data_IF_441236030825
#
_entry.id   IF_441236030825
#
_cell.length_a   1.000
_cell.length_b   1.000
_cell.length_c   1.000
_cell.angle_alpha   90.00
_cell.angle_beta   90.00
_cell.angle_gamma   90.00
#
_symmetry.space_group_name_H-M   'P 1'
#
loop_
_entity.id
_entity.type
_entity.pdbx_description
1 polymer ?
#
# COMPACT_ATOMS: atom_id res chain seq x y z
N UNK A 1 -7.26 -7.94 7.19
CA UNK A 1 -5.72 -6.83 7.34
C UNK A 1 -4.51 -6.07 6.32
N UNK A 2 -4.35 -5.51 6.48
CA UNK A 2 -3.59 -4.68 5.76
C UNK A 2 -2.02 -4.83 5.80
N UNK A 3 -1.44 -5.18 4.86
CA UNK A 3 0.30 -4.82 5.25
C UNK A 3 1.02 -4.31 3.79
N UNK A 4 1.40 -3.67 4.78
CA UNK A 4 2.60 -2.37 3.99
C UNK A 4 4.04 -2.72 4.09
N UNK A 5 4.56 -3.00 3.05
CA UNK A 5 5.99 -2.75 2.68
C UNK A 5 6.68 -1.46 2.55
N UNK A 6 7.11 -0.93 3.33
CA UNK A 6 8.16 0.44 2.82
C UNK A 6 9.59 0.69 2.99
N UNK A 7 10.55 1.41 2.28
CA UNK A 7 11.27 2.18 2.47
C UNK A 7 11.29 3.14 2.82
N UNK A 8 12.41 3.82 4.27
CA UNK A 8 12.43 4.92 4.63
C UNK A 8 13.31 5.90 4.20
N UNK A 9 14.26 5.58 3.22
CA UNK A 9 14.97 6.57 2.29
C UNK A 9 15.78 5.38 1.45
N UNK A 10 16.11 6.17 -0.27
CA UNK A 10 16.98 5.76 -0.98
C UNK A 10 17.83 5.45 -0.80
N UNK A 11 19.05 5.08 -1.63
CA UNK A 11 20.43 4.88 -1.85
C UNK A 11 21.05 5.19 -3.17
N UNK A 12 22.18 5.50 -3.80
CA UNK A 12 22.82 5.62 -5.00
C UNK A 12 23.54 3.98 -5.00
N UNK A 13 24.01 3.60 -5.95
CA UNK A 13 24.39 2.25 -6.50
C UNK A 13 25.94 2.15 -5.65
N UNK A 14 26.70 3.13 -5.17
CA UNK A 14 27.81 2.63 -4.51
C UNK A 14 27.59 3.24 -2.90
N UNK A 15 26.40 3.02 -2.44
CA UNK A 15 25.66 2.70 -0.89
C UNK A 15 25.48 4.32 -0.32
N UNK A 16 25.97 5.03 -1.30
CA UNK A 16 25.51 6.77 -0.41
C UNK A 16 23.84 6.90 -0.28
N UNK A 17 23.67 7.57 0.80
CA UNK A 17 22.00 8.01 0.94
C UNK A 17 22.26 9.52 2.04
N UNK A 18 21.07 9.82 2.01
CA UNK A 18 21.08 11.11 3.42
C UNK A 18 21.81 12.88 2.48
N UNK A 19 21.46 12.34 0.94
CA UNK A 19 21.87 13.63 0.14
C UNK A 19 20.04 13.94 -0.63
N UNK A 20 20.40 15.01 -2.31
CA UNK A 20 18.70 15.53 -2.23
C UNK A 20 18.67 14.44 -3.64
N UNK A 21 19.77 13.43 -4.02
CA UNK A 21 19.63 12.75 -5.11
C UNK A 21 18.14 12.27 -5.41
N UNK A 22 17.53 11.86 -6.68
CA UNK A 22 16.64 11.34 -6.40
C UNK A 22 16.78 9.55 -6.45
N UNK A 23 17.80 9.00 -6.36
CA UNK A 23 18.17 7.92 -5.75
C UNK A 23 18.28 7.57 -4.77
N UNK A 24 18.26 8.89 -4.11
CA UNK A 24 18.25 8.81 -2.31
C UNK A 24 17.40 8.86 -1.67
N UNK A 25 16.27 9.75 -2.18
CA UNK A 25 15.06 10.23 -1.75
C UNK A 25 13.78 9.29 -2.21
N UNK A 26 13.90 8.54 -3.44
CA UNK A 26 13.04 7.83 -4.08
C UNK A 26 13.25 5.95 -2.95
N UNK A 27 12.01 5.50 -2.48
CA UNK A 27 12.04 4.55 -2.07
C UNK A 27 11.07 3.43 -2.11
N UNK A 28 10.84 2.33 -2.37
CA UNK A 28 9.82 1.30 -2.67
C UNK A 28 8.66 1.35 -1.87
N UNK A 29 7.86 1.39 -2.41
CA UNK A 29 6.28 0.89 -1.68
C UNK A 29 5.96 -0.09 -2.19
N UNK A 30 4.94 -1.31 -1.20
CA UNK A 30 4.01 -2.56 -1.26
C UNK A 30 3.09 -2.02 -0.45
N UNK A 31 1.67 -2.24 -0.94
CA UNK A 31 0.72 -2.16 -0.08
C UNK A 31 -0.69 -3.66 -0.47
N UNK A 32 -0.84 -4.60 0.52
CA UNK A 32 -1.87 -5.38 0.32
C UNK A 32 -2.67 -5.69 1.04
N UNK A 33 -4.52 -5.60 0.88
CA UNK A 33 -5.30 -5.52 1.64
C UNK A 33 -5.51 -7.53 1.69
N UNK A 34 -5.32 -7.91 2.59
CA UNK A 34 -5.33 -9.51 2.90
C UNK A 34 -6.70 -9.69 3.43
N UNK A 35 -7.72 -10.41 2.40
CA UNK A 35 -9.16 -11.07 3.35
C UNK A 35 -10.10 -9.81 2.81
N UNK A 36 -9.86 -8.99 2.02
CA UNK A 36 -10.99 -8.03 0.94
C UNK A 36 -11.93 -8.71 0.27
N UNK A 37 -11.07 -9.99 -0.56
CA UNK A 37 -11.71 -10.33 -1.61
C UNK A 37 -12.85 -11.78 -1.22
N UNK A 38 -13.88 -11.61 -1.97
CA UNK A 38 -14.88 -12.11 -1.31
C UNK A 38 -15.26 -14.14 -1.50
N UNK A 39 -14.06 -14.41 -1.90
CA UNK A 39 -13.54 -15.98 -1.74
C UNK A 39 -12.23 -16.31 -1.19
N UNK A 40 -11.89 -16.26 -0.22
CA UNK A 40 -10.86 -16.74 0.96
C UNK A 40 -11.17 -17.66 1.09
N UNK A 41 -10.06 -19.29 0.40
CA UNK A 41 -9.83 -20.36 1.11
C UNK A 41 -9.57 -20.23 2.16
N UNK A 42 -10.62 -20.81 3.34
CA UNK A 42 -10.26 -20.85 4.65
C UNK A 42 -8.91 -20.72 5.60
N UNK A 43 -7.76 -21.18 4.48
CA UNK A 43 -6.31 -21.36 5.19
C UNK A 43 -5.40 -20.59 4.16
N UNK A 44 -5.00 -19.32 5.59
CA UNK A 44 -4.20 -18.45 4.93
C UNK A 44 -2.87 -19.28 4.38
N UNK A 45 -2.17 -18.73 3.25
CA UNK A 45 -0.90 -18.71 2.71
C UNK A 45 0.14 -19.42 3.39
N UNK A 46 0.59 -20.41 4.11
CA UNK A 46 2.06 -20.85 5.10
C UNK A 46 3.81 -20.73 4.04
N UNK A 47 3.58 -20.91 2.63
CA UNK A 47 4.80 -20.65 2.11
C UNK A 47 4.13 -19.52 0.86
N UNK A 48 5.95 -19.45 0.38
CA UNK A 48 5.70 -18.52 -0.71
C UNK A 48 5.05 -19.09 -2.39
N UNK A 49 4.45 -19.84 -2.56
CA UNK A 49 4.25 -20.79 -3.22
C UNK A 49 2.53 -20.92 -3.27
N UNK A 50 2.20 -20.47 -2.56
CA UNK A 50 0.83 -20.66 -1.71
C UNK A 50 0.22 -19.34 -1.85
N UNK A 51 0.51 -18.45 -2.52
CA UNK A 51 0.58 -16.99 -2.55
C UNK A 51 -0.18 -16.41 -3.97
N UNK A 52 0.28 -17.20 -4.72
CA UNK A 52 -0.08 -16.98 -6.14
C UNK A 52 -1.77 -17.13 -6.38
N UNK A 53 -2.39 -17.45 -5.82
CA UNK A 53 -3.83 -17.55 -5.52
C UNK A 53 -4.57 -16.74 -4.69
N UNK A 54 -4.12 -16.20 -3.81
CA UNK A 54 -4.43 -15.32 -2.72
C UNK A 54 -4.30 -13.95 -2.75
N UNK A 55 -3.21 -13.70 -3.40
CA UNK A 55 -2.50 -12.10 -3.70
C UNK A 55 -3.57 -11.69 -4.85
N UNK A 56 -4.90 -10.83 -5.21
CA UNK A 56 -5.24 -10.18 -6.32
C UNK A 56 -4.40 -10.31 -7.16
N UNK A 57 -4.13 -10.63 -8.54
CA UNK A 57 -3.06 -10.31 -9.11
C UNK A 57 -2.95 -9.27 -9.59
N UNK A 58 -1.48 -8.86 -8.69
CA UNK A 58 -0.80 -7.49 -8.42
C UNK A 58 -1.45 -6.69 -9.67
N UNK A 59 -2.54 -5.45 -9.49
CA UNK A 59 -2.83 -4.70 -10.71
C UNK A 59 -1.05 -4.36 -10.81
N UNK A 60 -0.68 -4.38 -11.88
CA UNK A 60 0.47 -4.02 -12.69
C UNK A 60 0.19 -2.44 -11.88
N UNK A 61 0.93 -1.54 -11.28
CA UNK A 61 0.66 -0.46 -10.81
C UNK A 61 1.05 0.22 -12.46
N UNK A 62 0.04 1.04 -12.65
CA UNK A 62 0.56 1.82 -14.30
C UNK A 62 1.62 1.82 -14.58
N UNK A 63 1.98 1.66 -15.32
CA UNK A 63 3.14 2.03 -16.11
C UNK A 63 3.54 3.93 -15.77
N UNK A 64 2.37 4.74 -15.54
CA UNK A 64 2.27 5.68 -15.01
C UNK A 64 3.11 5.74 -13.54
N UNK A 65 4.40 6.14 -13.42
CA UNK A 65 4.86 6.20 -11.82
C UNK A 65 4.55 7.00 -11.13
N UNK A 66 3.97 6.38 -10.43
CA UNK A 66 2.58 7.28 -9.08
C UNK A 66 3.55 7.54 -7.82
N UNK A 67 4.37 8.51 -7.77
CA UNK A 67 5.16 8.35 -6.30
C UNK A 67 4.13 8.96 -5.26
N UNK A 68 4.34 8.41 -4.36
CA UNK A 68 3.86 8.81 -2.89
C UNK A 68 4.61 9.41 -2.26
N UNK A 69 4.39 10.65 -1.25
CA UNK A 69 5.33 11.46 -0.76
C UNK A 69 4.73 10.66 0.69
N UNK A 70 5.75 10.17 1.78
CA UNK A 70 5.73 9.37 2.91
C UNK A 70 4.68 10.68 3.91
N UNK A 71 4.99 11.80 3.69
CA UNK A 71 4.38 12.45 4.57
C UNK A 71 2.88 12.50 4.53
N UNK A 72 2.56 11.33 3.25
CA UNK A 72 0.75 11.11 3.10
C UNK A 72 0.33 9.86 3.70
N UNK A 73 1.79 8.93 4.12
CA UNK A 73 1.22 8.06 4.50
C UNK A 73 0.36 7.94 5.68
N UNK A 74 0.55 8.71 7.02
CA UNK A 74 0.08 9.29 8.34
C UNK A 74 -1.86 9.40 8.21
N UNK A 75 -1.85 10.51 7.15
CA UNK A 75 -3.18 10.55 7.01
C UNK A 75 -4.38 9.35 6.30
N UNK A 76 -3.08 9.04 5.36
CA UNK A 76 -4.23 7.47 4.57
C UNK A 76 -4.18 6.38 5.43
N UNK A 77 -2.98 6.08 6.13
CA UNK A 77 -3.35 4.88 7.32
C UNK A 77 -4.42 4.86 8.23
N UNK A 78 -4.41 6.22 8.78
CA UNK A 78 -5.67 6.77 9.99
C UNK A 78 -7.15 6.70 9.19
N UNK A 79 -6.91 7.04 7.67
CA UNK A 79 -8.22 6.79 7.19
C UNK A 79 -8.77 5.27 7.05
N UNK A 80 -7.75 4.55 5.94
CA UNK A 80 -7.56 2.95 6.49
C UNK A 80 -8.52 1.87 7.32
N UNK A 81 -7.89 2.74 8.77
CA UNK A 81 -7.93 2.31 10.13
C UNK A 81 -8.88 2.98 10.35
N UNK A 82 -10.20 3.58 9.92
CA UNK A 82 -10.95 4.21 11.13
C UNK A 82 -10.99 4.72 12.34
N UNK A 83 -9.00 5.52 12.10
CA UNK A 83 -8.53 6.44 12.82
C UNK A 83 -8.80 8.07 13.28
N UNK A 84 -8.40 8.66 13.91
CA UNK A 84 -8.43 10.38 13.37
C UNK A 84 -7.34 10.45 13.34
N UNK A 85 -7.50 11.43 12.33
CA UNK A 85 -6.03 11.87 11.57
C UNK A 85 -5.39 12.84 12.85
N UNK A 86 -3.57 12.67 12.87
CA UNK A 86 -3.68 13.71 13.99
C UNK A 86 -3.70 14.99 13.58
N UNK A 87 -3.66 15.65 15.12
CA UNK A 87 -3.82 17.09 14.93
C UNK A 87 -2.30 17.72 14.61
N UNK A 88 -2.38 18.65 13.39
CA UNK A 88 -1.31 19.05 12.76
C UNK A 88 -0.46 18.15 11.54
N UNK A 89 -1.18 16.79 10.89
CA UNK A 89 -1.16 16.48 10.17
C UNK A 89 -0.68 17.41 8.48
N UNK A 90 0.89 17.31 7.87
CA UNK A 90 0.75 18.39 6.39
C UNK A 90 0.42 17.31 5.40
N UNK A 91 0.23 16.26 5.24
CA UNK A 91 0.12 15.04 3.63
C UNK A 91 -1.63 15.37 3.98
N UNK A 92 -1.53 14.67 2.17
CA UNK A 92 -2.77 14.36 1.61
C UNK A 92 -3.55 12.99 1.81
N UNK A 93 -4.49 12.55 1.67
CA UNK A 93 -4.55 11.13 1.63
C UNK A 93 -4.07 10.82 -0.03
N UNK A 94 -4.05 9.31 -0.41
CA UNK A 94 -3.31 9.06 -1.34
C UNK A 94 -4.49 7.72 -1.49
N UNK A 95 -5.48 8.58 -3.19
CA UNK A 95 -6.68 7.53 -3.08
C UNK A 95 -6.73 5.90 -3.57
N UNK A 96 -5.32 5.81 -4.51
CA UNK A 96 -4.85 4.04 -4.82
C UNK A 96 -4.84 3.36 -3.66
N UNK A 97 -4.51 3.92 -1.96
CA UNK A 97 -4.51 3.06 -1.19
C UNK A 97 -6.19 3.02 -0.56
N UNK A 98 -6.64 4.13 -0.66
CA UNK A 98 -7.83 4.06 -0.50
C UNK A 98 -8.68 2.86 -0.94
N UNK A 99 -8.67 2.82 -2.28
CA UNK A 99 -9.15 1.64 -3.35
C UNK A 99 -8.57 0.07 -2.77
N UNK A 100 -7.64 -0.40 -1.79
CA UNK A 100 -7.17 -1.64 -1.53
C UNK A 100 -8.40 -1.92 -0.42
N UNK A 101 -9.49 -1.17 0.16
CA UNK A 101 -10.10 -1.63 1.09
C UNK A 101 -11.78 -1.46 0.34
N UNK A 102 -11.95 -0.55 -0.68
CA UNK A 102 -12.82 0.38 -1.25
C UNK A 102 -13.74 -0.61 -1.81
N UNK A 103 -13.10 -1.96 -1.93
CA UNK A 103 -14.70 -2.98 -2.98
C UNK A 103 -15.79 -3.33 -1.72
N UNK A 104 -16.54 -2.37 -1.77
CA UNK A 104 -17.63 -2.89 -1.40
C UNK A 104 -18.45 -3.63 -2.58
N UNK A 105 -18.06 -5.04 -2.12
CA UNK A 105 -18.97 -5.76 -3.26
C UNK A 105 -20.64 -4.97 -2.84
N UNK A 106 -20.94 -3.91 -3.52
CA UNK A 106 -22.29 -4.12 -3.48
C UNK A 106 -23.05 -5.25 -4.48
N UNK A 107 -23.52 -6.11 -3.03
CA UNK A 107 -24.68 -7.09 -3.41
C UNK A 107 -25.96 -6.27 -4.07
N UNK A 108 -26.44 -5.98 -4.89
CA UNK A 108 -27.89 -5.91 -5.06
C UNK A 108 -28.86 -6.71 -4.15
N UNK A 109 -29.57 -6.78 -2.96
CA UNK A 109 -30.02 -8.04 -2.46
C UNK A 109 -31.21 -7.46 -3.38
N UNK A 110 -31.42 -9.18 -4.30
CA UNK A 110 -32.77 -9.48 -5.21
C UNK A 110 -33.16 -10.99 -5.24
#
# INVERSE_FOLDING_TARGET
TLLLLLGDHGMTEEGNHGGAAPEETEAGLFAVALGSTGEATTTPPRRWDDLQGWLPMAQECSQDRRSVAQVDLVPTLSALLGLPIPYSNLGGMVPDLLDLVSTETWAPGG
#
